data_IF_797994808318
#
_entry.id   IF_797994808318
#
_cell.length_a   1.000
_cell.length_b   1.000
_cell.length_c   1.000
_cell.angle_alpha   90.00
_cell.angle_beta   90.00
_cell.angle_gamma   90.00
#
_symmetry.space_group_name_H-M   'P 1'
#
loop_
_entity.id
_entity.type
_entity.pdbx_description
1 polymer ?
#
# COMPACT_ATOMS: atom_id res chain seq x y z
N UNK A 1 -29.89 -18.00 29.57
CA UNK A 1 -29.00 -16.78 29.55
C UNK A 1 -28.87 -16.82 31.64
N UNK A 2 -27.51 -17.06 32.04
CA UNK A 2 -27.96 -17.10 33.12
C UNK A 2 -28.53 -15.48 34.02
N UNK A 3 -29.38 -15.83 35.16
CA UNK A 3 -29.77 -14.20 35.54
C UNK A 3 -28.69 -13.13 36.03
N UNK A 4 -28.98 -11.50 35.94
CA UNK A 4 -28.19 -10.79 36.08
C UNK A 4 -28.32 -9.41 36.28
N UNK A 5 -27.86 -8.72 37.02
CA UNK A 5 -28.36 -7.43 36.65
C UNK A 5 -27.21 -6.43 36.21
N UNK A 6 -27.53 -5.57 35.40
CA UNK A 6 -26.65 -4.78 33.98
C UNK A 6 -26.39 -3.64 34.88
N UNK A 7 -25.11 -2.95 35.86
CA UNK A 7 -25.59 -2.23 36.10
C UNK A 7 -24.65 -0.72 35.43
N UNK A 8 -25.31 0.58 35.28
CA UNK A 8 -24.90 1.66 34.85
C UNK A 8 -23.40 1.92 33.71
N UNK A 9 -22.54 1.36 34.49
CA UNK A 9 -20.97 0.97 34.26
C UNK A 9 -20.81 -0.12 32.93
N UNK A 10 -21.79 -1.01 33.44
CA UNK A 10 -21.74 -2.20 32.51
C UNK A 10 -22.37 -2.11 31.01
N UNK A 11 -23.71 -1.35 31.67
CA UNK A 11 -24.31 -0.43 30.35
C UNK A 11 -23.83 0.26 29.32
N UNK A 12 -22.80 0.86 30.12
CA UNK A 12 -21.89 1.94 29.60
C UNK A 12 -20.93 1.32 28.63
N UNK A 13 -20.06 0.25 28.94
CA UNK A 13 -18.96 -0.85 28.73
C UNK A 13 -19.70 -1.57 27.40
N UNK A 14 -20.82 -1.68 27.54
CA UNK A 14 -21.89 -2.62 26.17
C UNK A 14 -21.81 -1.17 25.18
N UNK A 15 -22.41 -0.13 25.78
CA UNK A 15 -22.94 0.74 24.88
C UNK A 15 -21.70 1.56 24.23
N UNK A 16 -20.32 1.55 24.84
CA UNK A 16 -18.84 1.73 23.86
C UNK A 16 -18.73 0.98 23.09
N UNK A 17 -18.93 -0.57 23.52
CA UNK A 17 -18.11 -1.72 22.62
C UNK A 17 -19.32 -1.63 21.15
N UNK A 18 -20.60 -0.74 21.28
CA UNK A 18 -21.65 -1.15 20.02
C UNK A 18 -21.46 0.08 19.48
N UNK A 19 -21.10 1.12 20.48
CA UNK A 19 -20.43 3.07 19.40
C UNK A 19 -19.26 2.53 18.61
N UNK A 20 -17.97 1.63 19.26
CA UNK A 20 -17.03 1.40 18.75
C UNK A 20 -17.28 0.90 17.21
N UNK A 21 -18.15 -0.24 16.83
CA UNK A 21 -18.00 -1.08 16.10
C UNK A 21 -19.03 -0.44 15.11
N UNK A 22 -20.18 0.68 15.41
CA UNK A 22 -21.20 0.95 14.58
C UNK A 22 -21.34 2.45 14.20
N UNK A 23 -20.52 3.13 15.47
CA UNK A 23 -20.89 4.55 14.87
C UNK A 23 -20.61 5.19 13.21
N UNK A 24 -19.96 4.73 12.49
CA UNK A 24 -19.68 5.08 11.07
C UNK A 24 -21.09 4.43 10.41
N UNK A 25 -21.65 3.30 10.31
CA UNK A 25 -22.45 2.99 9.84
C UNK A 25 -24.15 3.71 10.21
N UNK A 26 -24.06 3.82 11.36
CA UNK A 26 -25.06 4.68 12.19
C UNK A 26 -24.94 6.18 11.49
N UNK A 27 -24.14 7.02 11.70
CA UNK A 27 -23.14 8.38 10.94
C UNK A 27 -23.76 8.15 9.29
N UNK A 28 -23.31 7.07 9.08
CA UNK A 28 -23.87 7.03 7.42
C UNK A 28 -25.34 6.80 6.98
N UNK A 29 -25.99 6.05 8.02
CA UNK A 29 -27.50 6.10 7.92
C UNK A 29 -28.38 7.49 8.36
N UNK A 30 -27.70 8.00 9.49
CA UNK A 30 -27.80 9.25 9.22
C UNK A 30 -27.72 10.11 8.81
N UNK A 31 -26.68 10.76 7.70
CA UNK A 31 -26.33 11.87 6.50
C UNK A 31 -27.19 10.92 5.32
N UNK A 32 -27.23 9.42 4.89
CA UNK A 32 -28.58 9.15 4.32
C UNK A 32 -30.25 9.41 4.35
N UNK A 33 -30.60 9.48 5.82
CA UNK A 33 -31.76 9.73 6.13
C UNK A 33 -32.29 8.18 6.00
N UNK A 34 -31.29 6.81 6.05
CA UNK A 34 -31.65 5.57 6.12
C UNK A 34 -32.48 5.49 7.43
N UNK A 35 -33.07 4.36 7.89
CA UNK A 35 -34.56 4.49 9.40
C UNK A 35 -33.27 3.80 9.92
N UNK A 36 -32.64 4.27 11.11
CA UNK A 36 -31.49 3.75 12.57
C UNK A 36 -32.74 3.01 13.45
N UNK A 37 -31.84 1.80 13.88
CA UNK A 37 -32.83 1.18 14.85
C UNK A 37 -32.00 1.44 15.86
N UNK A 38 -32.79 1.68 16.99
CA UNK A 38 -32.50 2.18 18.53
C UNK A 38 -31.85 0.90 19.33
N UNK A 39 -30.70 1.20 19.62
CA UNK A 39 -29.77 0.36 20.59
C UNK A 39 -30.61 0.05 21.81
N UNK A 40 -30.97 -1.37 21.80
CA UNK A 40 -31.48 -1.82 23.00
C UNK A 40 -30.75 -2.51 24.11
N UNK A 41 -30.33 -2.42 25.52
CA UNK A 41 -29.98 -3.00 26.37
C UNK A 41 -30.59 -3.03 27.70
N UNK A 42 -30.28 -4.68 27.78
CA UNK A 42 -31.70 -5.25 28.74
C UNK A 42 -30.69 -4.96 29.62
N UNK A 43 -31.60 -4.59 31.16
CA UNK A 43 -31.11 -4.09 32.26
C UNK A 43 -30.80 -5.05 33.45
N UNK A 44 -31.60 -6.36 32.71
CA UNK A 44 -31.86 -7.37 33.44
C UNK A 44 -32.06 -8.93 33.25
N UNK A 45 -31.68 -9.20 32.52
CA UNK A 45 -31.64 -10.40 31.73
C UNK A 45 -32.00 -11.79 32.12
N UNK A 46 -32.88 -11.99 32.20
CA UNK A 46 -33.03 -13.45 32.83
C UNK A 46 -33.57 -13.15 34.08
N UNK A 47 -34.19 -11.72 34.82
CA UNK A 47 -34.85 -11.79 35.81
C UNK A 47 -36.33 -11.27 35.71
N UNK A 48 -36.99 -11.83 36.04
CA UNK A 48 -38.63 -11.78 35.48
C UNK A 48 -39.65 -12.06 37.09
N UNK A 49 -39.29 -13.29 37.51
CA UNK A 49 -39.46 -13.48 39.20
C UNK A 49 -39.33 -13.01 39.98
N UNK A 50 -40.03 -13.06 40.92
CA UNK A 50 -39.70 -13.10 42.54
C UNK A 50 -38.44 -14.22 42.87
N UNK A 51 -38.36 -15.30 42.02
CA UNK A 51 -37.21 -16.21 42.83
C UNK A 51 -35.54 -15.91 42.09
N UNK A 52 -35.96 -15.26 40.67
CA UNK A 52 -34.95 -14.54 40.15
C UNK A 52 -34.33 -13.50 41.28
N UNK A 53 -34.99 -12.67 41.75
CA UNK A 53 -34.33 -12.03 42.64
C UNK A 53 -33.66 -11.81 44.09
N UNK A 54 -34.30 -13.28 44.39
CA UNK A 54 -34.18 -13.64 45.41
C UNK A 54 -32.80 -14.62 45.39
N UNK A 55 -32.54 -14.74 44.29
CA UNK A 55 -31.19 -15.65 43.65
C UNK A 55 -30.21 -15.26 43.78
N UNK A 56 -30.49 -13.77 43.44
CA UNK A 56 -29.32 -12.51 43.31
C UNK A 56 -29.13 -11.77 44.89
N UNK A 57 -30.43 -11.79 45.24
CA UNK A 57 -30.08 -11.40 46.86
C UNK A 57 -30.85 -9.75 46.72
N UNK A 58 -31.72 -9.54 47.73
CA UNK A 58 -32.32 -8.27 47.68
C UNK A 58 -31.70 -6.76 48.25
N UNK A 59 -30.47 -7.09 48.77
CA UNK A 59 -29.36 -6.39 48.86
C UNK A 59 -29.46 -5.77 47.44
N UNK A 60 -28.42 -6.55 47.02
CA UNK A 60 -28.18 -6.10 45.15
C UNK A 60 -29.20 -5.70 44.00
N UNK A 61 -30.38 -6.22 44.57
CA UNK A 61 -31.43 -5.70 43.66
C UNK A 61 -32.04 -4.16 44.25
N UNK A 62 -32.19 -4.23 45.38
CA UNK A 62 -31.96 -2.55 45.93
C UNK A 62 -30.98 -1.34 45.02
N UNK A 63 -29.77 -1.74 45.41
CA UNK A 63 -28.53 -0.75 45.64
C UNK A 63 -28.39 -0.39 43.51
N UNK A 64 -28.86 -1.83 42.89
CA UNK A 64 -29.14 -1.72 41.60
C UNK A 64 -30.09 -1.23 40.76
N UNK A 65 -30.99 -0.99 41.55
CA UNK A 65 -32.47 0.27 41.48
C UNK A 65 -32.06 1.65 41.76
N UNK A 66 -31.25 1.27 43.45
CA UNK A 66 -30.95 3.05 43.37
C UNK A 66 -29.78 3.64 42.42
N UNK A 67 -29.07 3.00 41.88
CA UNK A 67 -28.02 3.54 41.27
C UNK A 67 -28.87 3.36 39.82
N UNK A 68 -29.77 3.19 39.18
CA UNK A 68 -30.43 3.26 38.27
C UNK A 68 -31.10 4.78 37.90
N UNK A 69 -32.04 4.62 39.12
CA UNK A 69 -32.83 6.18 39.53
C UNK A 69 -32.09 7.25 39.97
N UNK A 70 -30.74 7.25 40.38
CA UNK A 70 -30.04 8.39 39.95
C UNK A 70 -29.20 8.31 38.48
N UNK A 71 -29.53 8.00 37.24
CA UNK A 71 -29.02 8.23 36.31
C UNK A 71 -29.95 9.06 35.52
N UNK A 72 -29.97 10.44 35.11
CA UNK A 72 -30.39 11.05 34.67
C UNK A 72 -30.55 11.08 32.67
N UNK A 73 -31.47 10.47 32.57
CA UNK A 73 -31.46 10.98 31.15
C UNK A 73 -32.35 11.48 30.25
N UNK A 74 -32.72 12.86 30.73
CA UNK A 74 -33.69 13.41 30.49
C UNK A 74 -32.92 14.54 29.51
N UNK A 75 -33.40 14.80 28.31
CA UNK A 75 -33.08 15.07 27.03
C UNK A 75 -31.94 14.76 26.63
N UNK A 76 -31.18 13.60 26.77
CA UNK A 76 -30.48 13.00 25.85
C UNK A 76 -30.84 12.13 24.81
N UNK A 77 -32.03 11.83 24.61
CA UNK A 77 -32.73 10.73 23.44
C UNK A 77 -32.51 9.57 23.66
N UNK A 78 -32.35 9.43 25.23
CA UNK A 78 -32.00 7.64 25.51
C UNK A 78 -33.78 7.70 26.71
N UNK A 79 -34.09 6.13 27.29
CA UNK A 79 -35.18 6.27 27.79
C UNK A 79 -34.89 5.05 28.79
N UNK A 80 -34.94 4.50 30.13
CA UNK A 80 -35.02 3.49 31.02
C UNK A 80 -36.69 3.46 30.88
N UNK A 81 -36.69 2.10 30.12
CA UNK A 81 -38.46 1.59 30.15
C UNK A 81 -38.23 0.94 31.49
N UNK A 82 -39.51 0.99 32.25
CA UNK A 82 -39.65 0.60 33.15
C UNK A 82 -40.13 -0.95 33.55
N UNK A 83 -40.20 -2.14 33.89
CA UNK A 83 -41.25 -2.69 34.05
C UNK A 83 -41.59 -3.85 35.21
N UNK A 84 -42.83 -3.89 35.59
CA UNK A 84 -43.10 -4.54 37.00
C UNK A 84 -42.47 -5.79 37.47
N UNK A 85 -42.04 -6.25 38.48
CA UNK A 85 -41.45 -7.38 38.82
C UNK A 85 -42.45 -7.62 39.97
N UNK A 86 -42.51 -8.85 40.51
CA UNK A 86 -42.99 -9.26 41.86
C UNK A 86 -42.40 -9.80 42.34
N UNK A 87 -41.36 -8.85 43.85
CA UNK A 87 -40.43 -9.21 44.71
C UNK A 87 -41.51 -9.75 45.91
N UNK A 88 -40.95 -11.15 46.50
CA UNK A 88 -41.61 -11.60 47.97
C UNK A 88 -43.66 -11.10 47.61
N UNK A 89 -43.87 -11.16 46.91
CA UNK A 89 -45.45 -10.92 47.08
C UNK A 89 -45.84 -9.37 46.61
N UNK A 90 -44.57 -8.73 46.20
CA UNK A 90 -45.34 -7.14 46.29
C UNK A 90 -44.61 -6.73 44.59
N UNK A 91 -45.67 -5.91 43.77
CA UNK A 91 -44.92 -5.30 42.75
C UNK A 91 -44.30 -4.13 42.58
N UNK A 92 -43.02 -4.55 41.97
CA UNK A 92 -42.36 -3.54 41.92
C UNK A 92 -41.81 -3.22 40.30
N UNK A 93 -42.07 -1.77 40.32
CA UNK A 93 -41.32 -1.55 39.31
C UNK A 93 -39.93 -1.15 39.13
N UNK A 94 -39.10 -1.84 38.08
CA UNK A 94 -37.47 -1.51 38.08
C UNK A 94 -37.15 -1.42 36.29
N UNK A 95 -36.23 -0.98 36.21
CA UNK A 95 -35.43 -1.15 35.23
C UNK A 95 -35.64 -2.21 34.59
N UNK A 96 -36.15 -2.37 32.98
CA UNK A 96 -36.00 -3.30 32.37
C UNK A 96 -35.19 -3.31 31.43
N UNK A 97 -35.18 -2.30 29.95
CA UNK A 97 -34.49 -1.93 29.31
C UNK A 97 -33.67 -0.27 28.74
N UNK A 98 -32.63 -0.20 28.82
CA UNK A 98 -32.09 1.31 28.56
C UNK A 98 -32.50 1.22 26.89
N UNK A 99 -33.12 2.23 26.35
CA UNK A 99 -33.14 2.17 24.44
C UNK A 99 -32.56 3.82 24.04
N UNK A 100 -31.95 3.56 23.18
CA UNK A 100 -30.59 4.76 22.56
C UNK A 100 -30.99 5.18 21.10
N UNK A 101 -31.78 6.20 21.00
CA UNK A 101 -32.22 6.21 19.54
C UNK A 101 -31.41 6.80 18.87
N UNK A 102 -30.69 7.20 18.78
CA UNK A 102 -29.55 7.79 18.47
C UNK A 102 -28.11 7.79 18.60
N UNK A 103 -27.27 7.89 17.38
CA UNK A 103 -25.41 8.19 17.39
C UNK A 103 -25.21 9.28 19.09
N UNK A 104 -25.83 10.75 18.25
CA UNK A 104 -25.84 11.58 19.71
C UNK A 104 -26.34 11.31 20.83
N UNK A 105 -27.70 10.68 21.17
CA UNK A 105 -28.09 9.98 22.30
C UNK A 105 -27.07 9.13 22.63
N UNK A 106 -26.01 8.13 22.21
CA UNK A 106 -25.51 7.35 22.23
C UNK A 106 -23.95 7.57 23.09
N UNK A 107 -23.29 8.94 23.18
CA UNK A 107 -22.70 10.27 23.20
C UNK A 107 -22.85 10.20 24.48
N UNK A 108 -23.67 11.21 24.31
CA UNK A 108 -24.37 11.48 25.76
C UNK A 108 -24.82 10.97 26.86
N UNK A 109 -25.42 9.37 26.95
CA UNK A 109 -25.97 8.54 27.56
C UNK A 109 -24.34 8.17 27.97
N UNK A 110 -23.71 7.70 27.02
CA UNK A 110 -21.88 6.99 27.61
C UNK A 110 -21.64 7.93 28.61
N UNK A 111 -21.49 9.37 28.85
CA UNK A 111 -20.99 10.63 29.22
C UNK A 111 -21.75 10.34 30.75
N UNK A 112 -22.60 10.51 30.39
CA UNK A 112 -23.98 10.41 32.24
C UNK A 112 -24.16 8.79 32.59
N UNK A 113 -23.34 7.71 31.96
CA UNK A 113 -23.44 6.47 32.85
C UNK A 113 -21.66 6.62 33.22
N UNK A 114 -21.32 7.62 33.24
CA UNK A 114 -19.56 7.35 33.57
C UNK A 114 -18.49 6.77 32.94
N UNK A 115 -19.08 6.18 31.82
CA UNK A 115 -18.11 5.85 31.04
C UNK A 115 -16.86 6.27 30.26
N UNK A 116 -15.75 5.26 30.21
CA UNK A 116 -14.85 5.81 29.39
C UNK A 116 -14.98 6.29 28.05
N UNK A 117 -14.67 7.45 28.08
CA UNK A 117 -14.72 8.58 26.56
C UNK A 117 -14.47 7.75 24.76
N UNK A 118 -15.89 7.79 24.43
CA UNK A 118 -15.65 7.14 23.21
C UNK A 118 -14.73 8.03 22.26
N UNK A 119 -13.30 7.62 21.46
CA UNK A 119 -12.52 8.02 21.32
C UNK A 119 -12.45 8.71 19.77
N UNK A 120 -13.68 8.88 19.24
CA UNK A 120 -14.24 9.27 17.58
C UNK A 120 -15.09 10.83 17.91
N UNK A 121 -14.30 12.03 17.83
CA UNK A 121 -15.36 13.13 17.61
C UNK A 121 -16.59 12.50 15.96
N UNK A 122 -17.50 12.71 16.96
CA UNK A 122 -18.83 12.32 15.94
C UNK A 122 -19.22 13.55 15.52
N UNK A 123 -19.05 14.98 15.85
CA UNK A 123 -19.21 16.20 15.14
C UNK A 123 -18.24 16.68 13.95
N UNK A 124 -16.94 16.26 14.36
CA UNK A 124 -16.16 16.32 12.82
C UNK A 124 -16.52 14.79 11.75
N UNK A 125 -16.65 13.65 12.43
CA UNK A 125 -17.01 12.68 11.21
C UNK A 125 -18.18 13.16 10.49
N UNK A 126 -19.11 14.02 11.44
CA UNK A 126 -20.65 14.44 10.64
C UNK A 126 -20.00 15.80 9.68
N UNK A 127 -19.31 16.33 10.01
CA UNK A 127 -18.77 16.88 9.22
C UNK A 127 -18.10 16.63 7.85
N UNK A 128 -17.33 16.05 8.09
CA UNK A 128 -16.59 15.48 7.12
C UNK A 128 -17.39 14.50 6.14
N UNK A 129 -18.64 13.70 6.74
CA UNK A 129 -19.72 12.95 6.02
C UNK A 129 -20.51 13.83 4.96
N UNK A 130 -20.59 15.01 5.29
CA UNK A 130 -21.41 15.90 5.08
C UNK A 130 -20.78 16.83 3.73
N UNK A 131 -19.33 17.09 4.23
CA UNK A 131 -18.98 17.34 3.37
C UNK A 131 -18.28 16.75 1.61
N UNK A 132 -18.17 15.48 2.10
CA UNK A 132 -18.12 14.21 1.16
C UNK A 132 -19.14 13.61 0.21
N UNK A 133 -20.43 13.87 1.03
CA UNK A 133 -21.71 13.99 0.43
C UNK A 133 -21.88 15.30 -0.33
N UNK A 134 -21.50 16.70 -0.20
CA UNK A 134 -22.03 17.85 -1.20
C UNK A 134 -20.52 17.29 -2.30
N UNK A 135 -19.85 17.03 -2.58
CA UNK A 135 -18.61 16.45 -3.45
C UNK A 135 -19.10 15.48 -4.17
N UNK A 136 -20.36 14.69 -4.00
CA UNK A 136 -20.81 13.46 -4.77
C UNK A 136 -19.96 12.23 -4.29
N UNK A 137 -19.35 11.94 -3.19
CA UNK A 137 -19.04 10.72 -2.66
C UNK A 137 -19.99 9.39 -2.26
N UNK A 138 -19.48 8.22 -2.80
CA UNK A 138 -19.90 7.29 -2.46
C UNK A 138 -19.35 6.90 -0.79
N UNK A 139 -20.35 7.32 -0.35
CA UNK A 139 -20.62 7.61 1.43
C UNK A 139 -20.87 6.05 1.94
N UNK A 140 -19.71 5.12 2.30
CA UNK A 140 -20.10 3.69 2.60
C UNK A 140 -19.56 4.38 4.15
N UNK A 141 -19.99 3.26 5.16
CA UNK A 141 -19.24 3.29 6.54
C UNK A 141 -18.30 3.32 6.38
N UNK A 142 -17.43 2.36 6.10
CA UNK A 142 -16.05 1.99 5.92
C UNK A 142 -15.06 3.18 5.56
N UNK A 143 -15.75 3.98 4.00
CA UNK A 143 -15.02 4.74 3.62
C UNK A 143 -15.29 6.14 4.68
N UNK A 144 -16.12 6.68 5.25
CA UNK A 144 -16.29 7.91 6.02
C UNK A 144 -15.15 7.27 7.76
N UNK A 145 -15.34 5.92 8.09
CA UNK A 145 -14.29 5.75 9.09
C UNK A 145 -12.59 5.80 8.87
N UNK A 146 -12.41 5.53 7.67
CA UNK A 146 -10.89 5.82 6.90
C UNK A 146 -10.71 7.27 7.10
N UNK A 147 -11.68 8.10 6.48
CA UNK A 147 -11.83 9.68 6.07
C UNK A 147 -11.98 10.15 7.49
N UNK A 148 -12.27 9.62 8.36
CA UNK A 148 -12.10 10.51 9.56
C UNK A 148 -10.91 9.99 10.33
N UNK A 149 -10.32 9.16 10.52
CA UNK A 149 -8.87 8.94 10.58
C UNK A 149 -7.94 9.77 9.97
N UNK A 150 -7.71 10.27 9.04
CA UNK A 150 -6.65 11.30 8.66
C UNK A 150 -7.38 12.52 9.16
N UNK A 151 -5.84 13.13 9.07
CA UNK A 151 -5.79 14.57 9.46
C UNK A 151 -6.34 15.68 8.51
N UNK A 152 -6.58 16.73 9.07
CA UNK A 152 -7.64 17.69 8.65
C UNK A 152 -7.02 18.08 7.12
N UNK A 153 -5.40 18.20 7.22
CA UNK A 153 -4.98 18.41 5.93
C UNK A 153 -4.89 17.42 4.55
N UNK A 154 -5.22 16.23 5.03
CA UNK A 154 -5.40 14.71 4.50
C UNK A 154 -7.09 14.98 4.23
N UNK A 155 -7.80 15.18 4.63
CA UNK A 155 -9.45 15.56 4.62
C UNK A 155 -9.44 16.49 3.29
N UNK A 156 -8.52 17.78 3.68
CA UNK A 156 -9.01 18.54 2.43
C UNK A 156 -8.66 17.72 0.75
N UNK A 157 -7.12 16.94 0.96
CA UNK A 157 -6.70 16.72 0.04
C UNK A 157 -7.46 15.79 -0.96
N UNK A 158 -8.66 14.43 0.14
CA UNK A 158 -9.46 13.74 -0.49
C UNK A 158 -10.55 14.32 -1.06
N UNK A 159 -11.55 15.81 -0.09
CA UNK A 159 -12.36 16.66 -0.95
C UNK A 159 -12.01 17.31 -1.98
N UNK A 160 -10.87 17.97 -2.22
CA UNK A 160 -10.41 18.37 -3.87
C UNK A 160 -10.21 17.23 -4.32
N UNK A 161 -9.61 16.34 -4.70
CA UNK A 161 -9.72 15.32 -5.46
C UNK A 161 -10.65 14.86 -6.10
N UNK A 162 -11.78 14.52 -4.91
CA UNK A 162 -12.87 13.86 -5.55
C UNK A 162 -13.59 15.21 -6.26
N UNK A 163 -13.59 16.47 -6.18
CA UNK A 163 -14.23 17.68 -6.70
C UNK A 163 -13.54 17.58 -8.15
N UNK A 164 -12.44 17.67 -8.20
CA UNK A 164 -11.51 17.31 -9.26
C UNK A 164 -11.99 16.55 -10.29
N UNK A 165 -12.09 15.35 -9.96
CA UNK A 165 -12.11 14.17 -10.28
C UNK A 165 -13.74 14.01 -11.41
N UNK A 166 -14.55 14.46 -10.01
CA UNK A 166 -16.08 14.33 -10.47
C UNK A 166 -16.12 15.51 -12.05
N UNK A 167 -15.65 16.78 -12.08
CA UNK A 167 -14.88 17.38 -13.47
C UNK A 167 -15.04 16.56 -14.54
N UNK A 168 -13.82 15.80 -14.06
CA UNK A 168 -12.99 14.91 -14.92
C UNK A 168 -13.21 13.34 -15.37
N UNK A 169 -14.19 13.09 -15.88
CA UNK A 169 -14.44 12.07 -15.95
C UNK A 169 -13.60 10.71 -16.88
N UNK A 170 -13.19 11.34 -18.07
CA UNK A 170 -12.24 11.15 -18.85
C UNK A 170 -10.23 11.32 -18.05
N UNK A 171 -9.92 10.37 -17.97
CA UNK A 171 -8.70 10.70 -17.41
C UNK A 171 -6.99 10.44 -18.42
N UNK A 172 -7.42 9.74 -19.84
CA UNK A 172 -6.73 9.34 -20.56
C UNK A 172 -5.36 9.87 -21.07
N UNK A 173 -5.97 11.18 -20.82
CA UNK A 173 -4.59 12.15 -21.32
C UNK A 173 -3.86 12.17 -20.15
N UNK A 174 -4.42 12.12 -18.47
CA UNK A 174 -3.62 12.19 -17.90
C UNK A 174 -2.28 10.91 -17.15
N UNK A 175 -1.03 11.00 -16.94
CA UNK A 175 -0.69 10.26 -15.99
C UNK A 175 -0.95 10.54 -14.71
N UNK A 176 -0.75 9.41 -13.87
CA UNK A 176 -1.51 9.98 -12.33
C UNK A 176 -0.57 10.84 -11.71
N UNK A 177 0.69 11.10 -12.46
CA UNK A 177 2.05 12.27 -11.17
C UNK A 177 1.24 13.21 -12.07
N UNK A 178 0.79 13.83 -13.01
CA UNK A 178 0.05 14.71 -13.88
C UNK A 178 -1.10 15.60 -13.43
N UNK A 179 -2.06 14.62 -12.80
CA UNK A 179 -3.13 14.97 -12.29
C UNK A 179 -3.09 16.17 -10.82
N UNK A 180 -3.79 17.16 -11.43
CA UNK A 180 -3.26 18.61 -11.32
C UNK A 180 -4.22 19.05 -9.85
N UNK A 181 -3.96 18.32 -9.03
CA UNK A 181 -4.68 18.36 -7.33
C UNK A 181 -4.33 18.66 -6.46
N UNK A 182 -4.32 19.85 -5.67
CA UNK A 182 -3.61 20.54 -4.77
C UNK A 182 -3.13 19.30 -3.27
N UNK A 183 -1.88 19.54 -3.45
CA UNK A 183 -1.33 18.28 -2.10
C UNK A 183 -1.39 16.68 -2.09
N UNK A 184 -2.07 16.97 -3.73
CA UNK A 184 -2.39 14.91 -3.39
C UNK A 184 -0.70 14.81 -4.64
N UNK A 185 0.34 14.48 -3.65
CA UNK A 185 1.62 14.06 -4.63
C UNK A 185 0.80 12.85 -4.75
N UNK A 186 1.80 11.98 -5.84
CA UNK A 186 1.92 10.43 -5.80
C UNK A 186 2.25 9.67 -4.65
N UNK A 187 3.41 9.99 -3.67
CA UNK A 187 3.22 9.16 -2.80
C UNK A 187 1.90 8.88 -1.86
N UNK A 188 1.47 10.16 -1.71
CA UNK A 188 0.08 10.41 -0.99
C UNK A 188 -1.11 9.48 -2.01
N UNK A 189 -1.25 9.64 -3.10
CA UNK A 189 -2.19 9.02 -3.58
C UNK A 189 -1.85 7.22 -3.90
N UNK A 190 -0.87 7.01 -3.81
CA UNK A 190 -0.43 5.51 -3.66
C UNK A 190 -0.99 4.82 -2.57
N UNK A 191 -0.59 5.64 -1.43
CA UNK A 191 -0.92 5.39 0.23
C UNK A 191 -2.92 5.42 0.44
N UNK A 192 -3.28 6.09 -0.13
CA UNK A 192 -5.20 6.46 -0.54
C UNK A 192 -5.46 5.95 -1.76
N UNK A 193 -4.83 4.86 -2.53
CA UNK A 193 -5.82 4.75 -4.12
C UNK A 193 -7.13 3.58 -3.22
N UNK A 194 -7.14 3.31 -2.14
CA UNK A 194 -8.18 2.44 -2.54
C UNK A 194 -9.17 2.99 -1.35
N UNK A 195 -9.20 4.09 -0.72
CA UNK A 195 -10.35 5.40 -0.01
C UNK A 195 -10.53 5.95 -1.01
N UNK A 196 -9.29 6.31 -1.98
CA UNK A 196 -10.34 6.81 -3.33
C UNK A 196 -11.09 6.34 -4.23
N UNK A 197 -11.20 5.14 -4.57
CA UNK A 197 -11.67 4.13 -5.20
C UNK A 197 -13.09 3.84 -4.57
N UNK A 198 -12.89 3.51 -3.33
CA UNK A 198 -14.28 3.50 -2.39
C UNK A 198 -15.15 4.51 -2.60
N UNK A 199 -14.15 5.34 -2.38
CA UNK A 199 -15.35 7.11 -2.58
C UNK A 199 -15.66 7.59 -4.02
N UNK A 200 -15.21 7.11 -4.65
CA UNK A 200 -15.61 7.41 -6.15
C UNK A 200 -16.40 6.42 -6.83
N UNK A 201 -16.38 5.02 -6.49
CA UNK A 201 -16.44 4.22 -7.08
C UNK A 201 -15.50 3.64 -8.37
N UNK A 202 -14.47 4.43 -8.81
CA UNK A 202 -13.37 4.58 -10.03
C UNK A 202 -12.17 4.04 -9.85
N UNK A 203 -11.55 3.26 -10.06
CA UNK A 203 -9.88 3.32 -10.14
C UNK A 203 -8.89 3.99 -11.22
N UNK A 204 -8.42 5.39 -10.14
CA UNK A 204 -7.32 6.20 -10.96
C UNK A 204 -6.78 6.05 -11.74
N UNK A 205 -6.01 4.92 -11.05
CA UNK A 205 -4.49 4.25 -11.40
C UNK A 205 -4.81 3.28 -12.69
N UNK A 206 -6.23 2.21 -13.13
CA UNK A 206 -6.37 1.86 -14.52
C UNK A 206 -7.28 2.71 -15.52
N UNK A 207 -7.74 4.12 -14.77
CA UNK A 207 -7.79 4.95 -16.08
C UNK A 207 -7.21 6.05 -16.67
N UNK A 208 -6.13 6.03 -16.17
CA UNK A 208 -4.76 7.25 -16.35
C UNK A 208 -3.82 6.38 -17.45
N UNK A 209 -3.42 7.01 -18.04
CA UNK A 209 -2.20 6.33 -19.32
C UNK A 209 -1.39 5.94 -18.17
N UNK A 210 -0.70 4.93 -19.13
CA UNK A 210 0.55 4.77 -18.34
C UNK A 210 1.73 5.32 -18.69
N UNK A 211 2.74 5.12 -17.49
CA UNK A 211 4.02 6.18 -17.99
C UNK A 211 5.07 5.08 -18.76
N UNK A 212 5.13 6.06 -19.87
CA UNK A 212 5.83 5.51 -20.77
C UNK A 212 7.50 5.32 -20.02
N UNK A 213 7.87 4.05 -20.56
CA UNK A 213 9.73 4.00 -20.31
C UNK A 213 10.41 4.31 -21.09
N UNK A 214 11.44 4.63 -20.54
CA UNK A 214 12.52 5.14 -21.99
C UNK A 214 13.68 4.26 -21.77
N UNK A 215 14.42 3.87 -22.53
CA UNK A 215 15.48 3.09 -22.77
C UNK A 215 16.66 3.63 -23.49
N UNK A 216 17.96 4.17 -23.10
CA UNK A 216 18.58 5.47 -23.43
C UNK A 216 19.62 3.93 -23.82
N UNK A 217 20.16 4.11 -25.31
CA UNK A 217 21.04 2.96 -26.03
C UNK A 217 22.51 4.02 -26.10
N UNK A 218 23.94 3.21 -26.36
CA UNK A 218 24.89 4.09 -27.08
C UNK A 218 25.40 3.36 -28.19
N UNK A 219 25.73 3.52 -29.47
CA UNK A 219 26.30 3.30 -30.53
C UNK A 219 27.61 3.33 -30.36
N UNK A 220 28.37 1.73 -30.23
CA UNK A 220 30.00 1.42 -30.24
C UNK A 220 30.58 1.06 -31.23
N UNK A 221 30.18 0.45 -32.09
CA UNK A 221 30.17 0.06 -33.69
C UNK A 221 31.33 1.15 -34.27
N UNK A 222 32.30 1.03 -34.10
CA UNK A 222 33.98 1.48 -35.06
C UNK A 222 33.46 1.98 -35.97
N UNK A 223 32.62 1.32 -36.76
CA UNK A 223 32.64 1.68 -38.64
C UNK A 223 31.79 2.92 -38.55
N UNK A 224 30.46 2.21 -37.53
CA UNK A 224 29.45 3.57 -37.60
C UNK A 224 29.93 5.10 -36.84
N UNK A 225 31.20 5.04 -35.62
CA UNK A 225 31.44 6.03 -35.30
C UNK A 225 32.34 6.66 -36.43
N UNK A 226 32.91 6.36 -36.93
CA UNK A 226 33.92 6.62 -37.88
C UNK A 226 33.17 7.89 -38.98
N UNK A 227 31.50 7.31 -38.73
CA UNK A 227 30.65 8.41 -40.09
C UNK A 227 30.30 9.72 -38.94
N UNK A 228 30.80 10.06 -38.13
CA UNK A 228 30.68 10.92 -37.28
C UNK A 228 29.20 11.15 -36.59
N UNK A 229 28.24 10.22 -36.81
CA UNK A 229 26.91 10.66 -36.62
C UNK A 229 26.67 10.44 -35.33
N UNK A 230 25.09 10.41 -34.82
CA UNK A 230 24.79 10.54 -33.11
C UNK A 230 24.91 9.11 -32.76
N UNK A 231 25.96 9.17 -31.81
CA UNK A 231 26.59 8.49 -30.70
C UNK A 231 25.31 7.78 -29.50
N UNK A 232 24.64 8.54 -29.03
CA UNK A 232 23.37 8.32 -28.21
C UNK A 232 22.07 8.26 -28.66
N UNK A 233 21.34 7.64 -28.41
CA UNK A 233 19.60 7.60 -29.01
C UNK A 233 18.95 6.77 -27.42
N UNK A 234 17.76 7.31 -28.20
CA UNK A 234 16.90 6.69 -26.83
C UNK A 234 15.26 5.57 -27.68
N UNK A 235 14.81 4.69 -27.14
CA UNK A 235 13.95 3.85 -27.36
C UNK A 235 12.44 4.34 -26.12
N UNK A 236 11.44 4.85 -27.26
CA UNK A 236 10.55 4.69 -25.72
C UNK A 236 9.15 3.72 -25.92
N UNK A 237 8.67 3.14 -25.01
CA UNK A 237 7.62 2.05 -25.01
C UNK A 237 6.85 2.47 -26.14
N UNK A 238 5.91 1.44 -26.92
CA UNK A 238 5.11 1.40 -27.60
C UNK A 238 5.53 2.53 -29.25
N UNK A 239 6.95 2.84 -29.17
CA UNK A 239 7.17 3.57 -30.42
C UNK A 239 7.93 2.08 -31.15
N UNK A 240 7.70 2.29 -32.42
CA UNK A 240 8.49 1.71 -33.39
C UNK A 240 10.22 2.85 -33.35
N UNK A 241 11.16 1.54 -33.38
CA UNK A 241 12.30 2.07 -33.60
C UNK A 241 13.50 0.98 -34.43
N UNK A 242 14.33 1.85 -35.00
CA UNK A 242 15.22 1.27 -35.96
C UNK A 242 16.64 1.97 -35.58
N UNK A 243 17.43 1.20 -35.28
CA UNK A 243 18.87 1.67 -34.59
C UNK A 243 19.45 2.05 -36.11
N UNK A 244 20.95 2.68 -35.73
CA UNK A 244 21.63 3.08 -36.60
C UNK A 244 22.06 1.29 -37.64
N UNK A 245 22.26 1.01 -36.93
CA UNK A 245 22.41 -0.43 -37.50
C UNK A 245 21.65 -1.88 -37.05
N UNK A 246 21.74 -2.69 -37.54
CA UNK A 246 21.68 -4.03 -37.30
C UNK A 246 22.34 -4.42 -36.01
N UNK A 247 22.18 -4.26 -34.73
CA UNK A 247 23.25 -4.62 -33.94
C UNK A 247 23.86 -6.53 -33.80
N UNK A 248 24.85 -7.20 -33.77
CA UNK A 248 25.17 -8.53 -33.71
C UNK A 248 25.07 -8.53 -32.48
N UNK A 249 25.34 -7.83 -31.48
CA UNK A 249 25.49 -7.73 -29.81
C UNK A 249 24.74 -6.35 -29.46
N UNK A 250 24.14 -6.74 -28.11
CA UNK A 250 23.22 -5.94 -27.25
C UNK A 250 23.56 -6.27 -25.77
N UNK A 251 24.49 -5.07 -25.49
CA UNK A 251 25.12 -5.23 -24.38
C UNK A 251 23.46 -4.29 -23.42
N UNK A 252 23.03 -4.70 -22.10
CA UNK A 252 22.53 -4.31 -20.98
C UNK A 252 22.67 -4.31 -19.94
N UNK A 253 23.12 -2.73 -19.58
CA UNK A 253 23.79 -2.14 -18.46
C UNK A 253 23.13 -1.75 -17.41
N UNK A 254 23.54 -1.52 -16.21
CA UNK A 254 22.68 -0.89 -15.30
C UNK A 254 23.14 0.36 -15.25
N UNK A 255 24.70 0.64 -14.87
CA UNK A 255 25.00 2.29 -14.87
C UNK A 255 25.08 2.92 -15.97
N UNK A 256 24.17 4.13 -15.59
CA UNK A 256 24.20 5.49 -16.71
C UNK A 256 26.11 5.58 -17.17
N UNK A 257 26.82 5.75 -16.76
CA UNK A 257 28.52 6.01 -16.81
C UNK A 257 28.88 4.89 -17.59
N UNK A 258 28.68 3.61 -17.46
CA UNK A 258 29.24 2.57 -18.36
C UNK A 258 28.28 2.40 -19.57
N UNK A 259 27.24 3.21 -19.79
CA UNK A 259 26.44 3.33 -21.09
C UNK A 259 27.25 3.95 -21.99
N UNK A 260 27.13 5.51 -21.42
CA UNK A 260 28.10 6.61 -22.00
C UNK A 260 29.69 6.37 -22.73
N UNK A 261 30.11 5.60 -21.60
CA UNK A 261 31.44 5.56 -22.38
C UNK A 261 32.47 4.25 -22.25
N UNK A 262 31.51 3.13 -22.68
CA UNK A 262 31.21 1.82 -23.71
C UNK A 262 32.70 2.38 -24.29
N UNK A 263 33.81 1.71 -23.74
CA UNK A 263 34.94 1.68 -25.49
C UNK A 263 34.07 1.18 -26.83
N UNK A 264 35.27 1.42 -27.68
CA UNK A 264 34.31 0.88 -29.05
C UNK A 264 34.13 -1.17 -28.72
N UNK A 265 33.24 -1.14 -29.69
CA UNK A 265 33.05 -2.67 -29.94
C UNK A 265 32.05 -3.11 -31.34
N UNK A 266 32.82 -3.44 -32.27
CA UNK A 266 32.27 -3.97 -33.76
C UNK A 266 31.00 -4.51 -33.32
N UNK A 267 29.55 -4.58 -33.77
CA UNK A 267 28.17 -4.83 -34.01
C UNK A 267 27.69 -4.39 -32.70
N UNK A 268 28.07 -3.45 -32.30
CA UNK A 268 27.87 -3.59 -30.48
C UNK A 268 26.37 -2.62 -30.18
N UNK A 269 25.59 -2.57 -29.64
CA UNK A 269 24.67 -1.38 -28.97
C UNK A 269 24.69 -1.84 -27.49
N UNK A 270 24.83 -0.85 -26.82
CA UNK A 270 24.94 -1.09 -25.40
C UNK A 270 23.63 -0.01 -24.82
N UNK A 271 22.75 -0.63 -23.84
CA UNK A 271 21.19 -0.60 -23.74
C UNK A 271 22.00 -0.13 -22.10
N UNK A 272 20.41 0.75 -21.89
CA UNK A 272 21.09 1.24 -20.15
C UNK A 272 19.26 0.73 -19.87
N UNK A 273 19.81 -0.54 -18.76
CA UNK A 273 18.55 -1.22 -18.11
C UNK A 273 17.67 -0.40 -17.23
N UNK A 274 16.82 0.44 -17.08
CA UNK A 274 16.40 1.32 -16.26
C UNK A 274 15.21 0.59 -15.11
N UNK A 275 16.35 -0.41 -14.12
CA UNK A 275 16.01 -1.25 -13.10
C UNK A 275 14.18 -2.21 -13.32
N UNK A 276 14.03 -3.24 -12.46
CA UNK A 276 13.23 -3.93 -12.84
C UNK A 276 12.16 -4.13 -14.12
N UNK A 277 11.21 -2.41 -13.96
CA UNK A 277 10.01 -2.96 -14.72
C UNK A 277 10.32 -2.12 -16.50
N UNK A 278 11.67 -1.70 -16.43
CA UNK A 278 12.28 -1.57 -17.74
C UNK A 278 12.77 -2.56 -18.64
N UNK A 279 13.56 -2.99 -18.11
CA UNK A 279 14.43 -4.27 -18.03
C UNK A 279 13.44 -5.33 -18.80
N UNK A 280 12.04 -5.98 -18.32
CA UNK A 280 11.10 -6.40 -19.21
C UNK A 280 10.91 -6.35 -20.42
N UNK A 281 10.70 -4.93 -20.87
CA UNK A 281 10.34 -4.15 -21.95
C UNK A 281 11.30 -4.25 -22.80
N UNK A 282 12.32 -4.52 -22.65
CA UNK A 282 13.45 -4.71 -23.68
C UNK A 282 13.47 -6.14 -24.32
N UNK A 283 13.12 -6.90 -23.67
CA UNK A 283 12.67 -8.42 -24.33
C UNK A 283 11.68 -8.18 -25.67
N UNK A 284 10.63 -7.11 -26.05
CA UNK A 284 9.97 -6.48 -26.99
C UNK A 284 10.02 -6.19 -27.94
N UNK A 285 11.76 -5.67 -27.45
CA UNK A 285 12.32 -4.60 -28.61
C UNK A 285 12.70 -5.52 -30.29
N UNK A 286 11.88 -5.30 -31.28
CA UNK A 286 12.45 -6.10 -32.47
C UNK A 286 14.00 -6.38 -32.60
N UNK A 287 14.73 -5.36 -33.24
CA UNK A 287 16.31 -5.24 -33.24
C UNK A 287 16.92 -5.64 -31.83
N UNK A 288 16.10 -6.08 -30.79
CA UNK A 288 16.90 -6.61 -29.17
C UNK A 288 17.06 -8.07 -29.76
N UNK A 289 15.94 -8.31 -29.92
CA UNK A 289 15.28 -9.80 -30.47
C UNK A 289 15.75 -10.91 -31.82
N UNK A 290 16.44 -9.64 -32.57
CA UNK A 290 17.38 -9.76 -33.83
C UNK A 290 18.17 -9.81 -33.71
N UNK A 291 19.23 -9.91 -32.55
CA UNK A 291 20.44 -9.46 -32.47
C UNK A 291 20.87 -11.11 -32.01
N UNK A 292 22.41 -11.64 -32.57
CA UNK A 292 22.66 -13.22 -32.29
C UNK A 292 22.67 -13.17 -31.13
N UNK A 293 23.43 -12.05 -29.92
CA UNK A 293 23.74 -12.23 -28.28
C UNK A 293 23.38 -10.99 -27.58
N UNK A 294 22.57 -11.14 -26.67
CA UNK A 294 22.08 -10.12 -25.66
C UNK A 294 23.21 -10.49 -24.12
N UNK A 295 23.75 -9.70 -23.56
CA UNK A 295 24.40 -9.99 -22.53
C UNK A 295 23.31 -8.84 -20.88
N UNK A 296 24.03 -8.68 -19.93
CA UNK A 296 23.55 -8.37 -19.08
C UNK A 296 24.94 -7.90 -18.11
N UNK A 297 25.20 -6.83 -17.85
CA UNK A 297 26.14 -6.33 -16.87
C UNK A 297 25.65 -5.74 -15.87
N UNK A 298 24.84 -5.76 -14.68
CA UNK A 298 24.90 -4.96 -13.51
C UNK A 298 25.64 -5.17 -12.02
N UNK A 299 25.17 -4.43 -11.09
CA UNK A 299 25.94 -4.46 -9.74
C UNK A 299 25.57 -5.96 -9.08
N UNK A 300 27.18 -6.17 -8.87
CA UNK A 300 26.64 -7.52 -8.03
C UNK A 300 26.27 -7.53 -6.77
N UNK A 301 24.94 -7.27 -6.94
CA UNK A 301 24.29 -7.33 -5.51
C UNK A 301 22.79 -7.76 -5.55
N UNK A 302 21.79 -8.06 -4.46
CA UNK A 302 20.68 -8.52 -4.63
C UNK A 302 20.08 -8.33 -5.15
N UNK A 303 19.82 -7.12 -5.90
CA UNK A 303 18.98 -6.65 -6.70
C UNK A 303 19.44 -6.26 -7.88
N UNK A 304 21.11 -6.46 -8.64
CA UNK A 304 21.27 -6.65 -9.18
C UNK A 304 21.13 -7.90 -10.19
N UNK A 305 21.48 -8.99 -9.04
CA UNK A 305 20.89 -10.28 -9.71
C UNK A 305 19.08 -10.67 -9.55
N UNK A 306 18.52 -9.82 -8.70
CA UNK A 306 17.08 -10.08 -9.21
C UNK A 306 16.58 -9.08 -10.59
N UNK A 307 17.47 -8.43 -11.12
CA UNK A 307 17.07 -7.58 -12.63
C UNK A 307 17.53 -8.73 -13.23
N UNK A 308 18.78 -9.64 -13.54
CA UNK A 308 19.13 -10.46 -14.12
C UNK A 308 18.08 -11.65 -14.36
N UNK A 309 17.77 -12.16 -13.23
CA UNK A 309 16.66 -13.33 -12.83
C UNK A 309 15.70 -13.11 -13.82
N UNK A 310 14.70 -11.89 -13.87
CA UNK A 310 13.78 -11.00 -14.50
C UNK A 310 13.85 -11.33 -15.79
N UNK A 311 14.74 -10.47 -15.97
CA UNK A 311 15.39 -10.47 -17.40
C UNK A 311 15.47 -11.28 -18.23
N UNK A 312 16.43 -12.36 -17.90
CA UNK A 312 16.14 -14.18 -18.37
C UNK A 312 14.82 -14.58 -18.81
N UNK A 313 14.04 -14.19 -17.36
CA UNK A 313 12.42 -14.99 -17.67
C UNK A 313 12.03 -14.01 -18.93
N UNK A 314 11.77 -12.93 -19.48
CA UNK A 314 11.45 -12.23 -20.35
C UNK A 314 11.70 -12.33 -21.61
N UNK A 315 13.29 -12.33 -21.70
CA UNK A 315 13.73 -13.01 -22.79
C UNK A 315 13.49 -14.58 -23.48
N UNK A 316 13.58 -15.34 -22.09
CA UNK A 316 13.13 -17.10 -22.53
C UNK A 316 11.85 -16.75 -23.40
N UNK A 317 10.65 -16.12 -23.30
CA UNK A 317 9.33 -16.36 -23.61
C UNK A 317 9.92 -15.83 -24.95
N UNK A 318 10.42 -15.22 -25.57
CA UNK A 318 11.08 -14.34 -26.57
C UNK A 318 12.00 -15.44 -27.56
N UNK A 319 12.32 -17.01 -26.78
CA UNK A 319 13.38 -17.76 -27.42
C UNK A 319 15.11 -17.46 -27.50
N UNK A 320 14.91 -16.26 -26.43
CA UNK A 320 15.98 -15.34 -26.28
C UNK A 320 17.25 -16.17 -25.35
N UNK A 321 18.39 -16.06 -25.69
CA UNK A 321 19.27 -16.42 -24.41
C UNK A 321 20.01 -15.53 -24.04
N UNK A 322 20.16 -14.88 -22.70
CA UNK A 322 20.60 -13.97 -22.09
C UNK A 322 21.16 -14.36 -21.11
N UNK A 323 22.43 -13.92 -21.25
CA UNK A 323 23.94 -14.31 -20.86
C UNK A 323 24.45 -13.07 -19.83
N UNK A 324 25.25 -13.23 -18.73
CA UNK A 324 25.64 -11.92 -18.12
C UNK A 324 27.17 -12.35 -17.71
N UNK A 325 28.11 -10.64 -18.01
CA UNK A 325 29.47 -11.02 -18.00
C UNK A 325 29.75 -10.27 -16.55
N UNK A 326 30.68 -10.55 -16.26
CA UNK A 326 31.20 -10.22 -15.09
C UNK A 326 30.42 -10.07 -13.51
N UNK A 327 29.32 -11.47 -13.65
CA UNK A 327 28.44 -11.91 -12.26
C UNK A 327 28.58 -12.76 -11.56
N UNK A 328 29.64 -13.84 -12.26
CA UNK A 328 30.03 -15.48 -11.77
C UNK A 328 30.81 -14.97 -10.31
N UNK A 329 30.83 -16.16 -9.45
CA UNK A 329 31.45 -16.19 -8.42
C UNK A 329 32.82 -16.10 -8.74
N UNK A 330 33.52 -16.00 -9.95
CA UNK A 330 34.79 -15.99 -10.22
C UNK A 330 35.19 -14.60 -10.36
N UNK A 331 34.13 -13.68 -10.97
CA UNK A 331 34.61 -12.40 -10.79
C UNK A 331 33.66 -11.44 -9.93
N UNK A 332 33.04 -12.38 -8.91
CA UNK A 332 32.66 -11.84 -7.36
C UNK A 332 34.37 -11.64 -6.48
N UNK A 333 35.38 -12.52 -6.97
CA UNK A 333 36.16 -13.42 -6.12
C UNK A 333 37.28 -12.47 -5.88
N UNK A 334 37.17 -12.14 -7.78
CA UNK A 334 38.35 -11.34 -8.31
C UNK A 334 38.24 -9.59 -7.89
N UNK A 335 36.75 -8.95 -7.87
CA UNK A 335 37.08 -8.27 -7.60
C UNK A 335 36.43 -8.07 -6.05
N UNK A 336 36.26 -8.99 -5.45
CA UNK A 336 36.04 -8.53 -3.40
C UNK A 336 36.59 -7.44 -2.79
N UNK A 337 38.19 -6.60 -3.45
CA UNK A 337 38.55 -5.42 -2.80
C UNK A 337 37.44 -4.32 -3.00
N UNK A 338 36.54 -4.48 -4.18
CA UNK A 338 36.13 -3.36 -4.79
C UNK A 338 34.69 -3.27 -3.60
N UNK A 339 34.20 -4.45 -3.33
CA UNK A 339 33.41 -4.51 -2.21
C UNK A 339 32.86 -3.20 -1.01
N UNK A 340 31.67 -3.33 -1.10
CA UNK A 340 30.98 -2.47 -0.14
C UNK A 340 29.72 -3.05 0.98
N UNK A 341 29.96 -2.79 2.01
CA UNK A 341 28.57 -3.13 3.28
C UNK A 341 27.52 -2.62 3.46
N UNK A 342 27.92 -1.32 3.15
CA UNK A 342 27.24 0.08 3.55
C UNK A 342 26.46 0.70 2.08
N UNK A 343 25.50 1.65 2.27
CA UNK A 343 24.69 2.34 0.99
C UNK A 343 25.36 3.98 1.23
N UNK A 344 25.44 4.56 0.54
CA UNK A 344 25.47 5.86 0.53
C UNK A 344 24.79 6.95 1.50
N UNK A 345 23.62 6.64 2.55
CA UNK A 345 23.67 6.71 3.30
C UNK A 345 24.67 6.22 5.16
N UNK A 346 25.68 5.75 4.35
CA UNK A 346 26.08 4.67 5.64
C UNK A 346 25.58 3.81 6.35
N UNK A 347 24.50 3.16 6.19
CA UNK A 347 23.56 2.38 6.69
C UNK A 347 24.07 1.25 6.32
N UNK A 348 24.16 -0.06 6.57
CA UNK A 348 24.07 -1.39 6.58
C UNK A 348 23.30 -1.84 5.50
N UNK A 349 24.03 -2.37 4.26
CA UNK A 349 23.24 -3.26 3.18
C UNK A 349 22.50 -4.54 3.65
N UNK A 350 21.98 -4.82 3.63
CA UNK A 350 20.58 -5.49 4.10
C UNK A 350 20.86 -7.14 3.12
N UNK A 351 21.00 -8.50 3.77
CA UNK A 351 20.51 -9.55 3.42
C UNK A 351 19.59 -9.67 2.52
N UNK A 352 19.26 -10.72 1.72
CA UNK A 352 18.45 -10.84 1.07
C UNK A 352 17.91 -12.74 1.07
N UNK A 353 16.47 -12.84 1.03
CA UNK A 353 16.18 -14.29 1.29
C UNK A 353 15.37 -14.42 0.17
N UNK A 354 14.97 -13.67 -0.96
CA UNK A 354 14.67 -13.84 -2.33
C UNK A 354 15.25 -15.17 -3.05
N UNK A 355 14.52 -16.06 -3.43
CA UNK A 355 14.70 -17.40 -4.11
C UNK A 355 14.71 -16.80 -5.78
N UNK A 356 16.27 -16.94 -6.70
CA UNK A 356 16.05 -16.60 -8.06
C UNK A 356 16.29 -17.64 -9.03
N UNK A 357 15.07 -17.80 -9.61
CA UNK A 357 14.97 -19.17 -10.15
C UNK A 357 15.50 -19.24 -11.67
N UNK A 358 16.50 -18.41 -12.41
CA UNK A 358 16.97 -18.32 -13.82
C UNK A 358 18.24 -18.09 -13.77
N UNK A 359 19.16 -18.29 -12.26
CA UNK A 359 20.27 -18.08 -12.48
C UNK A 359 21.08 -18.65 -13.18
N UNK A 360 22.33 -18.84 -13.30
CA UNK A 360 23.08 -20.07 -13.21
C UNK A 360 23.72 -20.43 -12.13
N UNK A 361 24.02 -21.59 -11.79
CA UNK A 361 24.85 -22.11 -10.67
C UNK A 361 26.09 -21.18 -10.52
N UNK A 362 26.47 -20.58 -11.32
CA UNK A 362 28.00 -19.75 -10.61
C UNK A 362 27.46 -18.25 -10.47
N UNK A 363 26.57 -18.06 -11.21
CA UNK A 363 25.64 -16.81 -10.32
C UNK A 363 24.78 -17.01 -9.22
N UNK A 364 24.21 -18.15 -8.75
CA UNK A 364 23.30 -18.38 -7.78
C UNK A 364 24.74 -18.29 -6.70
N UNK A 365 25.90 -19.22 -6.98
CA UNK A 365 26.75 -18.90 -5.96
C UNK A 365 27.58 -17.30 -5.51
N UNK A 366 27.28 -17.02 -6.57
CA UNK A 366 27.83 -15.47 -6.32
C UNK A 366 26.70 -14.50 -5.12
N UNK A 367 25.67 -14.78 -5.75
CA UNK A 367 24.37 -14.53 -5.28
C UNK A 367 23.90 -15.15 -3.72
N UNK A 368 24.27 -16.04 -3.35
CA UNK A 368 24.38 -16.49 -2.10
C UNK A 368 25.28 -15.87 -1.33
N UNK A 369 26.60 -15.41 -1.82
CA UNK A 369 27.78 -15.54 -0.85
C UNK A 369 27.10 -13.84 -0.58
N UNK A 370 27.10 -12.90 -1.55
CA UNK A 370 26.61 -11.56 -1.22
C UNK A 370 25.02 -11.34 -0.45
N UNK A 371 24.26 -12.39 -0.42
CA UNK A 371 22.59 -12.08 -0.16
C UNK A 371 22.46 -12.68 1.29
N UNK A 372 23.72 -13.81 1.89
CA UNK A 372 23.60 -14.32 3.13
C UNK A 372 23.35 -13.48 4.23
N UNK A 373 22.42 -13.93 5.16
CA UNK A 373 22.72 -13.25 6.53
C UNK A 373 23.80 -13.89 7.28
N UNK A 374 24.41 -12.95 8.36
CA UNK A 374 25.21 -12.85 9.17
C UNK A 374 26.36 -12.28 8.79
N UNK A 375 27.83 -11.92 9.23
CA UNK A 375 28.67 -11.60 8.75
C UNK A 375 29.24 -11.64 7.55
N UNK A 376 29.38 -10.78 6.60
CA UNK A 376 30.35 -10.84 5.42
C UNK A 376 31.11 -9.77 5.18
N UNK A 377 31.85 -9.75 4.34
CA UNK A 377 33.38 -8.66 4.07
C UNK A 377 32.70 -7.90 3.43
N UNK A 378 31.45 -7.99 2.16
CA UNK A 378 30.71 -7.07 1.37
C UNK A 378 29.21 -7.30 1.26
N UNK A 379 28.79 -6.60 0.61
CA UNK A 379 27.21 -7.20 -0.08
C UNK A 379 27.23 -6.42 -1.03
N UNK A 380 27.94 -6.08 -1.97
CA UNK A 380 27.81 -5.21 -3.27
C UNK A 380 29.62 -4.60 -3.65
N UNK A 381 29.44 -5.06 -4.95
CA UNK A 381 30.21 -4.56 -5.67
C UNK A 381 29.42 -3.54 -7.19
N UNK A 382 29.65 -2.21 -7.32
CA UNK A 382 29.24 -1.45 -8.13
C UNK A 382 29.73 -1.91 -9.53
N UNK A 383 28.89 -1.54 -10.16
CA UNK A 383 29.52 -2.15 -11.77
C UNK A 383 30.40 -0.96 -11.73
N UNK A 384 29.86 0.37 -11.89
CA UNK A 384 31.40 1.41 -12.31
C UNK A 384 32.42 1.42 -11.69
N UNK A 385 32.89 0.37 -10.54
CA UNK A 385 33.94 0.09 -10.21
C UNK A 385 34.92 -0.55 -10.96
N UNK A 386 34.04 -1.98 -11.22
CA UNK A 386 34.89 -2.58 -12.69
C UNK A 386 35.48 -1.72 -13.67
N UNK A 387 36.51 -2.10 -14.24
CA UNK A 387 37.06 -1.01 -14.93
C UNK A 387 36.21 -1.82 -16.30
N UNK A 388 35.85 -0.61 -17.48
CA UNK A 388 34.98 -1.19 -18.58
C UNK A 388 35.80 -1.53 -19.57
N UNK A 389 37.22 -1.94 -19.43
CA UNK A 389 38.12 -2.59 -20.49
C UNK A 389 37.66 -4.37 -20.00
N UNK A 390 37.49 -4.30 -18.77
CA UNK A 390 37.42 -5.78 -18.28
C UNK A 390 35.89 -5.88 -18.96
N UNK A 391 35.23 -5.54 -19.22
CA UNK A 391 33.43 -5.64 -19.37
C UNK A 391 33.58 -5.83 -21.11
N UNK A 392 34.55 -5.08 -21.79
CA UNK A 392 35.03 -4.68 -23.08
C UNK A 392 35.69 -6.44 -23.36
N UNK A 393 36.89 -6.89 -22.38
CA UNK A 393 37.34 -8.40 -22.58
C UNK A 393 35.93 -9.22 -22.59
N UNK A 394 35.52 -9.59 -21.36
CA UNK A 394 34.39 -10.72 -20.99
C UNK A 394 33.24 -10.70 -22.53
N UNK A 395 33.08 -9.09 -23.01
CA UNK A 395 31.96 -9.38 -24.12
C UNK A 395 32.66 -10.18 -25.10
N UNK A 396 34.50 -9.55 -25.61
CA UNK A 396 34.88 -10.42 -26.61
C UNK A 396 35.24 -11.60 -26.56
N UNK A 397 35.30 -12.38 -25.72
CA UNK A 397 35.56 -13.72 -24.57
C UNK A 397 34.29 -14.29 -24.65
N UNK A 398 33.29 -13.90 -24.64
CA UNK A 398 32.07 -14.53 -24.88
C UNK A 398 31.63 -14.53 -26.05
N UNK A 399 32.31 -14.36 -27.15
CA UNK A 399 31.24 -13.75 -28.54
C UNK A 399 32.57 -14.79 -30.14
#
# INVERSE_FOLDING_TARGET
MSPRLVWPDDAATTLRAHLTDTWASRLCAELTRSAEEPKEISLRPGVSRSHDVAGLGHGAWNDWRQAWSRVELDHSGAEVELRAVTVAGVPQEAPFRLRVRSLQAATQVLERLGGAPFGVDIDRARSIGRRLSTVGAALTANALARTARLDDADVEVVISAITWLAAHPDLGEWTTRQLPIPEMHTKWLDAHRALLRDLLGRDISGETRPRLAVAHLTYVDPDYLATEQRRHDAWTTGDTHQPAYAPQTVLIVENRDCRLWFPHAPGTIVVEGGGKAASSLLADVAWIRAAERVYYWGDMDADGYAILDHLRAAFATSGIRLESILMDFNALTRFAHLGVIRDKHGAALKPSSIRLGNLTAAENDAYAAIATTGNVAFRRIEQERISITEALHELAVAG
#
